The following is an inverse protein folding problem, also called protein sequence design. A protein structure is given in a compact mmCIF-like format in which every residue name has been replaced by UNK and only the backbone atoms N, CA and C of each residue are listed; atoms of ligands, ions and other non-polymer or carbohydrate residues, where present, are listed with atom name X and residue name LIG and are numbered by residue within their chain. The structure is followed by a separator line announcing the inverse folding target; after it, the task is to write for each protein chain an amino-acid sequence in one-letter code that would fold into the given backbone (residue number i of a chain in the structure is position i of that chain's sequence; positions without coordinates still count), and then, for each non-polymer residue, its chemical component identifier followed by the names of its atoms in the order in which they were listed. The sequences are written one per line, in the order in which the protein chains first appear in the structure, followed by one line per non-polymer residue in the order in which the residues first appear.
data_IF_470890776551
#
_entry.id   IF_470890776551
#
_cell.length_a   1.000
_cell.length_b   1.000
_cell.length_c   1.000
_cell.angle_alpha   90.00
_cell.angle_beta   90.00
_cell.angle_gamma   90.00
#
_symmetry.space_group_name_H-M   'P 1'
#
loop_
_entity.id
_entity.type
_entity.pdbx_description
1 polymer ?
#
# COMPACT_ATOMS: atom_id res chain seq x y z
N UNK A 1 18.78 -33.71 17.81
CA UNK A 1 17.69 -33.85 17.24
C UNK A 1 17.10 -31.77 16.76
N UNK A 2 17.30 -31.86 15.63
CA UNK A 2 16.60 -30.14 15.18
C UNK A 2 15.33 -30.48 15.38
N UNK A 3 14.80 -29.15 15.99
CA UNK A 3 13.20 -29.13 15.55
C UNK A 3 12.76 -28.94 14.49
N UNK A 4 11.59 -29.84 14.02
CA UNK A 4 11.06 -29.64 12.61
C UNK A 4 10.85 -28.26 12.11
N UNK A 5 11.07 -27.52 10.95
CA UNK A 5 11.39 -26.51 9.94
C UNK A 5 9.58 -26.05 10.75
N UNK A 6 9.09 -25.17 11.21
CA UNK A 6 7.81 -24.78 11.08
C UNK A 6 7.25 -24.66 9.66
N UNK A 7 5.87 -25.28 9.32
CA UNK A 7 5.52 -25.28 7.67
C UNK A 7 5.60 -23.59 7.56
N UNK A 8 6.35 -22.86 6.78
CA UNK A 8 5.87 -21.94 6.00
C UNK A 8 4.57 -21.31 6.06
N UNK A 9 3.89 -20.39 7.36
CA UNK A 9 2.49 -20.30 6.98
C UNK A 9 2.35 -19.26 6.08
N UNK A 10 1.45 -19.54 5.19
CA UNK A 10 0.88 -18.52 4.24
C UNK A 10 0.51 -17.54 5.11
N UNK A 11 0.80 -16.06 4.23
CA UNK A 11 0.86 -14.80 4.81
C UNK A 11 0.13 -15.06 6.11
N UNK A 12 0.08 -14.97 7.27
CA UNK A 12 -0.75 -14.66 8.54
C UNK A 12 -1.85 -13.66 8.24
N UNK A 13 -2.41 -13.23 7.50
CA UNK A 13 -3.12 -11.79 7.30
C UNK A 13 -4.07 -12.60 6.66
N UNK A 14 -5.31 -12.27 8.04
CA UNK A 14 -6.94 -12.24 8.16
C UNK A 14 -7.54 -12.18 6.65
N UNK A 15 -9.05 -12.72 6.64
CA UNK A 15 -9.70 -12.51 4.89
C UNK A 15 -10.01 -11.11 4.51
N UNK A 16 -9.90 -10.25 5.79
CA UNK A 16 -9.99 -8.90 5.16
C UNK A 16 -8.54 -7.69 5.63
N UNK A 17 -7.68 -8.71 5.67
CA UNK A 17 -5.95 -7.94 5.50
C UNK A 17 -5.91 -7.58 4.24
N UNK A 18 -4.93 -6.60 4.09
CA UNK A 18 -4.17 -6.46 3.20
C UNK A 18 -2.83 -7.25 2.80
N UNK A 19 -2.49 -7.70 1.75
CA UNK A 19 -1.13 -8.09 1.27
C UNK A 19 -1.28 -7.22 -0.45
N UNK A 20 -0.50 -6.46 -0.32
CA UNK A 20 0.50 -6.01 -1.74
C UNK A 20 1.57 -6.17 -1.71
N UNK A 21 1.76 -7.04 -3.09
CA UNK A 21 2.98 -7.15 -3.70
C UNK A 21 3.59 -6.67 -5.34
N UNK A 22 4.97 -5.87 -5.29
CA UNK A 22 5.67 -5.46 -6.40
C UNK A 22 6.65 -7.02 -6.77
N UNK A 23 6.13 -7.29 -7.67
CA UNK A 23 7.90 -8.63 -8.21
C UNK A 23 7.85 -7.97 -9.68
N UNK A 24 9.30 -7.88 -9.28
CA UNK A 24 10.32 -7.41 -10.23
C UNK A 24 11.53 -8.00 -10.32
N UNK A 25 12.21 -8.05 -11.72
CA UNK A 25 13.26 -8.81 -12.26
C UNK A 25 14.24 -9.27 -10.98
N UNK A 26 14.65 -8.32 -10.02
CA UNK A 26 15.78 -8.58 -8.82
C UNK A 26 15.20 -8.66 -7.55
N UNK A 27 13.98 -9.39 -7.66
CA UNK A 27 13.49 -9.43 -6.05
C UNK A 27 11.98 -8.92 -5.99
N UNK A 28 11.71 -9.07 -4.35
CA UNK A 28 9.82 -8.54 -4.65
C UNK A 28 10.22 -8.01 -3.62
N UNK A 29 8.75 -6.58 -3.57
CA UNK A 29 8.74 -5.96 -1.75
C UNK A 29 7.30 -6.55 -1.35
N UNK A 30 6.76 -6.68 -0.56
CA UNK A 30 5.64 -7.27 -0.23
C UNK A 30 4.88 -6.55 1.08
N UNK A 31 3.63 -5.85 1.40
CA UNK A 31 3.17 -4.84 2.61
C UNK A 31 2.22 -6.04 3.02
N UNK A 32 1.96 -6.32 4.09
CA UNK A 32 1.54 -6.98 4.67
C UNK A 32 0.41 -6.30 6.40
N UNK A 33 -0.85 -6.51 5.97
CA UNK A 33 -1.75 -5.80 7.12
C UNK A 33 -2.56 -6.52 7.43
N UNK A 34 -3.25 -6.72 8.80
CA UNK A 34 -4.25 -7.55 9.34
C UNK A 34 -5.98 -6.43 8.99
N UNK A 35 -5.49 -5.83 8.57
CA UNK A 35 -6.59 -4.34 8.24
C UNK A 35 -6.43 -4.29 6.99
N UNK A 36 -7.32 -3.75 5.74
CA UNK A 36 -7.16 -3.03 4.67
C UNK A 36 -7.05 -1.58 4.47
N UNK A 37 -6.51 -1.04 5.14
CA UNK A 37 -6.43 0.29 5.72
C UNK A 37 -4.51 0.71 5.69
N UNK A 38 -3.94 0.79 4.45
CA UNK A 38 -2.69 1.39 3.98
C UNK A 38 -2.51 2.58 4.44
N UNK A 39 -3.49 3.53 4.27
CA UNK A 39 -3.25 4.79 4.45
C UNK A 39 -3.66 4.87 5.97
N UNK A 40 -3.91 4.73 6.58
CA UNK A 40 -4.04 4.62 8.28
C UNK A 40 -2.88 3.66 9.39
N UNK A 41 -3.26 2.65 8.70
CA UNK A 41 -2.28 1.34 9.85
C UNK A 41 -0.89 1.12 8.91
N UNK A 42 0.20 1.86 9.19
CA UNK A 42 1.35 1.08 9.14
C UNK A 42 1.39 -0.33 8.34
N UNK A 43 2.04 -0.92 7.67
CA UNK A 43 2.00 -2.84 6.74
C UNK A 43 3.56 -2.61 7.49
N UNK A 44 3.37 -4.47 7.80
CA UNK A 44 4.48 -4.82 7.64
C UNK A 44 4.96 -5.15 6.41
N UNK A 45 6.81 -4.33 6.09
CA UNK A 45 6.92 -4.72 4.97
C UNK A 45 8.62 -5.83 5.08
N UNK A 46 8.49 -6.30 3.97
CA UNK A 46 9.04 -7.77 3.48
C UNK A 46 9.84 -7.20 2.24
N UNK A 47 11.07 -7.48 2.21
CA UNK A 47 12.20 -7.18 0.93
C UNK A 47 12.57 -9.00 0.39
N UNK A 48 12.50 -9.47 -0.38
CA UNK A 48 12.45 -10.68 -0.26
C UNK A 48 12.14 -11.93 0.39
N UNK A 49 10.86 -11.42 0.97
CA UNK A 49 10.17 -12.49 2.09
C UNK A 49 11.17 -12.23 3.51
N UNK A 50 12.30 -11.14 3.84
CA UNK A 50 12.94 -10.90 4.67
C UNK A 50 12.24 -9.77 5.58
N UNK A 51 11.29 -9.64 6.80
CA UNK A 51 10.55 -8.27 7.22
C UNK A 51 11.81 -7.59 7.47
N UNK A 52 11.81 -6.04 6.49
CA UNK A 52 12.41 -4.89 7.24
C UNK A 52 11.49 -4.27 8.02
N UNK A 53 12.09 -3.84 9.45
CA UNK A 53 11.85 -3.22 10.38
C UNK A 53 11.96 -1.78 10.16
N UNK A 54 10.54 -0.80 9.85
CA UNK A 54 10.70 0.57 9.83
C UNK A 54 10.68 1.07 10.89
N UNK A 55 11.10 2.55 11.60
CA UNK A 55 10.51 3.28 12.95
C UNK A 55 9.20 3.43 12.34
N UNK A 56 8.37 3.16 13.41
CA UNK A 56 7.12 3.81 13.69
C UNK A 56 7.03 4.82 14.81
N UNK A 57 6.17 6.48 14.20
CA UNK A 57 5.71 6.44 15.11
C UNK A 57 4.67 6.52 16.06
N UNK A 58 4.32 5.13 15.64
CA UNK A 58 3.15 4.75 16.44
C UNK A 58 1.75 5.41 16.25
N UNK A 59 1.63 6.31 15.17
CA UNK A 59 0.56 7.27 15.39
C UNK A 59 -0.66 6.81 13.97
N UNK A 60 -1.54 7.26 14.28
CA UNK A 60 -2.70 6.76 13.07
C UNK A 60 -2.80 7.41 12.21
N UNK A 61 -2.22 9.11 12.72
CA UNK A 61 -1.90 10.51 12.32
C UNK A 61 -0.95 11.11 11.75
N UNK A 62 0.34 10.18 11.76
CA UNK A 62 1.59 10.83 11.24
C UNK A 62 1.65 10.95 9.89
N UNK A 63 1.10 10.09 8.99
CA UNK A 63 0.71 10.62 7.66
C UNK A 63 0.09 11.51 7.33
N UNK A 64 -0.89 12.12 7.67
CA UNK A 64 -1.40 13.19 7.86
C UNK A 64 -0.39 14.57 8.13
N UNK A 65 0.00 14.29 9.38
CA UNK A 65 0.73 15.29 9.91
C UNK A 65 2.30 15.70 8.91
N UNK A 66 3.04 14.27 8.41
CA UNK A 66 3.54 14.21 6.93
C UNK A 66 3.11 15.17 5.66
N UNK A 67 1.98 15.45 5.37
CA UNK A 67 1.22 15.49 4.16
C UNK A 67 0.96 16.84 4.56
N UNK A 68 0.50 17.26 5.97
CA UNK A 68 0.62 19.14 5.90
C UNK A 68 2.19 19.77 6.66
N UNK A 69 3.45 18.65 6.70
CA UNK A 69 4.22 19.33 6.42
C UNK A 69 5.01 19.70 5.17
N UNK A 70 4.93 18.43 4.39
CA UNK A 70 5.13 18.80 2.85
C UNK A 70 4.24 20.21 2.50
N UNK A 71 2.97 20.39 2.44
CA UNK A 71 1.94 21.29 1.72
C UNK A 71 2.70 22.77 2.68
N UNK A 72 2.87 22.97 3.86
CA UNK A 72 3.31 24.35 4.24
C UNK A 72 4.82 24.15 3.95
N UNK A 73 5.58 23.66 3.06
CA UNK A 73 6.53 24.20 2.34
C UNK A 73 6.20 25.43 1.12
N UNK A 74 5.03 25.34 0.72
CA UNK A 74 4.34 26.30 0.09
C UNK A 74 4.24 25.56 -1.63
N UNK A 75 3.40 26.30 -2.52
CA UNK A 75 2.99 25.94 -3.72
C UNK A 75 3.90 25.58 -4.53
N UNK A 76 4.27 24.42 -5.39
CA UNK A 76 5.37 23.83 -6.08
C UNK A 76 6.50 23.67 -5.28
N UNK A 77 6.49 23.45 -3.66
CA UNK A 77 7.81 22.94 -2.93
C UNK A 77 7.53 21.64 -1.69
N UNK A 78 6.73 21.67 -2.07
CA UNK A 78 6.41 19.93 -1.29
C UNK A 78 6.07 18.77 -2.19
N UNK A 79 6.19 17.63 -1.47
CA UNK A 79 5.60 16.06 -2.41
C UNK A 79 4.34 15.79 -1.76
N UNK A 80 3.13 16.50 -2.45
CA UNK A 80 1.58 16.24 -1.65
C UNK A 80 0.82 15.78 -3.21
N UNK A 81 0.20 14.64 -2.89
CA UNK A 81 -0.68 14.80 -4.13
C UNK A 81 -1.85 16.02 -4.36
N UNK A 82 -2.37 16.48 -5.47
CA UNK A 82 -3.11 17.62 -5.88
C UNK A 82 -4.24 17.33 -6.43
N UNK A 83 -4.89 18.47 -7.17
CA UNK A 83 -6.39 18.18 -7.95
C UNK A 83 -6.42 17.09 -8.63
N UNK A 84 -5.25 17.08 -10.01
CA UNK A 84 -4.95 16.17 -11.02
C UNK A 84 -4.75 14.59 -10.58
N UNK A 85 -4.31 14.43 -9.11
CA UNK A 85 -3.90 13.48 -8.97
C UNK A 85 -5.02 12.77 -8.44
N UNK A 86 -5.86 13.38 -7.99
CA UNK A 86 -7.24 13.03 -7.75
C UNK A 86 -8.15 12.96 -8.62
N UNK A 87 -7.78 13.66 -9.76
CA UNK A 87 -8.81 13.31 -11.31
C UNK A 87 -8.13 12.10 -12.04
N UNK A 88 -6.60 11.98 -11.56
CA UNK A 88 -6.74 10.55 -12.17
C UNK A 88 -6.77 9.46 -11.50
N UNK A 89 -7.16 9.16 -10.29
CA UNK A 89 -7.14 8.19 -9.43
C UNK A 89 -9.32 8.03 -9.75
N UNK A 90 -9.59 9.17 -9.74
CA UNK A 90 -11.58 9.58 -10.02
C UNK A 90 -11.70 8.73 -11.61
N UNK A 91 -10.80 8.69 -12.50
CA UNK A 91 -10.85 8.38 -13.76
C UNK A 91 -10.48 6.75 -13.75
N UNK A 92 -9.29 6.10 -13.39
CA UNK A 92 -9.45 4.85 -12.95
C UNK A 92 -10.55 4.14 -12.22
N UNK A 93 -11.24 4.67 -10.93
CA UNK A 93 -12.80 4.03 -10.72
C UNK A 93 -13.78 3.78 -11.21
N UNK A 94 -13.76 5.48 -12.67
CA UNK A 94 -14.80 5.14 -13.58
C UNK A 94 -14.89 4.37 -14.26
N UNK A 95 -13.33 3.95 -14.80
CA UNK A 95 -12.75 2.69 -15.66
C UNK A 95 -13.47 1.71 -15.07
N UNK A 96 -13.08 1.07 -13.99
CA UNK A 96 -12.99 0.21 -13.22
C UNK A 96 -14.83 -0.08 -13.24
N UNK A 97 -15.68 0.75 -12.69
CA UNK A 97 -16.78 0.25 -13.12
C UNK A 97 -17.41 0.48 -14.30
N UNK A 98 -17.29 0.68 -15.18
CA UNK A 98 -17.59 0.41 -16.73
C UNK A 98 -16.90 -0.95 -16.97
N UNK A 99 -15.57 -1.42 -16.78
CA UNK A 99 -15.52 -2.58 -17.17
C UNK A 99 -16.47 -3.21 -16.55
N UNK A 100 -16.83 -3.44 -15.12
CA UNK A 100 -17.65 -4.59 -14.70
C UNK A 100 -18.95 -4.13 -15.62
N UNK A 101 -19.30 -3.32 -15.82
CA UNK A 101 -20.92 -3.26 -16.16
C UNK A 101 -20.99 -3.55 -17.91
N UNK A 102 -19.87 -3.26 -18.15
CA UNK A 102 -19.73 -3.62 -20.28
C UNK A 102 -18.98 -5.08 -19.99
N UNK A 103 -18.33 -5.55 -18.90
CA UNK A 103 -18.03 -6.65 -19.51
C UNK A 103 -16.58 -6.65 -20.50
N UNK A 104 -16.20 -5.88 -20.48
CA UNK A 104 -14.56 -5.21 -21.62
C UNK A 104 -13.45 -4.56 -20.93
N UNK A 105 -12.30 -4.94 -21.31
CA UNK A 105 -11.07 -3.50 -20.82
C UNK A 105 -11.71 -2.55 -21.12
N UNK A 106 -11.37 -1.81 -20.26
CA UNK A 106 -11.51 -0.66 -20.75
C UNK A 106 -10.32 0.00 -20.49
N UNK A 107 -9.44 1.08 -21.63
CA UNK A 107 -7.81 1.80 -21.68
C UNK A 107 -8.16 2.94 -20.99
N UNK A 108 -6.90 3.58 -20.09
CA UNK A 108 -6.96 4.30 -19.47
C UNK A 108 -5.64 5.64 -20.28
#
# INVERSE_FOLDING_TARGET
MVPPKSPSLGSGVGPLGLVWTIDGEKGNITLESDLPLLHIVAPRLFLNGEQILIEEDGSMIANVGRAWEEFAKGEGKGDYPNFEDALRLRRLLDAISKSSTEGRRVDL
#
